data_IF_595339328991
#
_entry.id   IF_595339328991
#
_cell.length_a   1.000
_cell.length_b   1.000
_cell.length_c   1.000
_cell.angle_alpha   90.00
_cell.angle_beta   90.00
_cell.angle_gamma   90.00
#
_symmetry.space_group_name_H-M   'P 1'
#
loop_
_entity.id
_entity.type
_entity.pdbx_description
1 polymer ?
#
# COMPACT_ATOMS: atom_id res chain seq x y z
N UNK A 1 -21.29 66.51 0.22
CA UNK A 1 -21.79 65.56 -0.06
C UNK A 1 -20.41 64.69 -0.34
N UNK A 2 -20.18 63.59 0.59
CA UNK A 2 -18.38 62.85 0.63
C UNK A 2 -19.11 61.50 0.30
N UNK A 3 -18.02 61.58 -0.37
CA UNK A 3 -17.92 59.84 -0.55
C UNK A 3 -17.59 58.57 0.17
N UNK A 4 -18.41 57.45 0.13
CA UNK A 4 -17.88 56.70 0.96
C UNK A 4 -17.03 55.89 0.66
N UNK A 5 -15.50 55.69 0.97
CA UNK A 5 -14.60 54.32 0.50
C UNK A 5 -15.20 53.12 1.07
N UNK A 6 -15.48 51.53 0.93
CA UNK A 6 -15.37 50.68 0.90
C UNK A 6 -14.40 50.04 1.02
N UNK A 7 -13.72 49.56 2.38
CA UNK A 7 -12.48 49.23 1.98
C UNK A 7 -12.61 47.73 2.06
N UNK A 8 -11.98 47.03 1.16
CA UNK A 8 -12.32 45.46 1.05
C UNK A 8 -11.38 44.80 1.78
N UNK A 9 -11.44 44.06 3.10
CA UNK A 9 -10.66 43.32 3.61
C UNK A 9 -10.55 42.05 3.10
N UNK A 10 -9.27 41.77 2.29
CA UNK A 10 -8.90 40.48 1.53
C UNK A 10 -8.50 39.35 2.59
N UNK A 11 -8.93 38.64 3.14
CA UNK A 11 -9.15 37.19 4.30
C UNK A 11 -8.25 36.47 3.72
N UNK A 12 -7.03 36.39 3.57
CA UNK A 12 -6.18 35.64 3.08
C UNK A 12 -6.12 34.44 4.65
N UNK A 13 -6.99 32.97 3.68
CA UNK A 13 -6.88 32.03 3.98
C UNK A 13 -5.40 30.79 3.42
N UNK A 14 -4.67 30.81 4.81
CA UNK A 14 -3.64 30.34 5.03
C UNK A 14 -3.73 28.56 4.92
N UNK A 15 -4.34 27.74 3.97
CA UNK A 15 -4.30 26.57 4.12
C UNK A 15 -3.22 25.82 5.00
N UNK A 16 -3.38 25.62 6.38
CA UNK A 16 -2.73 24.65 6.51
C UNK A 16 -2.98 23.51 5.86
N UNK A 17 -1.46 22.90 4.77
CA UNK A 17 -1.50 21.31 4.65
C UNK A 17 -0.92 20.90 5.84
N UNK A 18 -1.32 19.89 6.61
CA UNK A 18 -1.46 18.87 7.26
C UNK A 18 -0.50 17.68 7.08
N UNK A 19 1.12 18.11 7.18
CA UNK A 19 1.90 16.78 7.26
C UNK A 19 1.45 16.09 8.22
N UNK A 20 1.10 14.82 7.97
CA UNK A 20 1.21 14.06 8.94
C UNK A 20 2.25 13.36 9.40
N UNK A 21 1.74 14.19 11.02
CA UNK A 21 3.18 13.91 11.66
C UNK A 21 2.89 12.10 12.15
N UNK A 22 4.23 11.37 12.05
CA UNK A 22 4.46 10.14 12.28
C UNK A 22 4.57 10.47 14.23
N UNK A 23 3.56 9.99 14.93
CA UNK A 23 3.35 9.92 15.83
C UNK A 23 4.41 9.48 16.51
N UNK A 24 5.29 10.42 17.56
CA UNK A 24 6.14 10.41 18.62
C UNK A 24 5.73 9.76 19.71
N UNK A 25 6.23 8.71 20.49
CA UNK A 25 6.08 7.86 21.80
C UNK A 25 7.25 8.61 22.44
N UNK A 26 7.04 9.26 23.57
CA UNK A 26 8.33 10.10 24.66
C UNK A 26 8.16 8.88 25.73
N UNK A 27 9.33 8.14 25.46
CA UNK A 27 10.03 6.81 26.83
C UNK A 27 10.37 7.90 27.77
N UNK A 28 10.21 7.59 29.12
CA UNK A 28 10.75 8.07 29.84
C UNK A 28 12.02 6.80 30.60
N UNK A 29 13.23 7.27 30.10
CA UNK A 29 14.30 6.42 30.54
C UNK A 29 14.78 6.81 32.33
N UNK A 30 14.91 6.17 33.04
CA UNK A 30 14.45 6.01 34.41
C UNK A 30 16.24 6.88 34.48
N UNK A 31 17.03 7.04 33.94
CA UNK A 31 18.47 7.14 33.89
C UNK A 31 18.87 8.80 33.83
N UNK A 32 17.86 9.80 33.41
CA UNK A 32 18.31 11.66 33.78
C UNK A 32 16.96 12.14 32.68
N UNK A 33 17.15 13.10 32.60
CA UNK A 33 16.04 13.91 32.14
C UNK A 33 15.66 14.18 30.49
N UNK A 34 15.98 12.89 30.01
CA UNK A 34 16.20 13.39 28.92
C UNK A 34 14.55 11.89 28.05
N UNK A 35 13.75 13.00 27.90
CA UNK A 35 12.79 12.56 26.64
C UNK A 35 13.13 12.35 25.46
N UNK A 36 13.77 10.78 24.98
CA UNK A 36 13.41 10.13 23.95
C UNK A 36 12.29 10.40 23.31
N UNK A 37 12.15 10.76 21.77
CA UNK A 37 11.16 11.08 21.00
C UNK A 37 11.75 9.54 20.05
N UNK A 38 10.85 8.81 20.05
CA UNK A 38 11.24 7.42 19.40
C UNK A 38 10.36 7.65 17.43
N UNK A 39 10.16 7.85 16.95
CA UNK A 39 9.66 8.22 15.70
C UNK A 39 8.78 6.41 15.70
N UNK A 40 7.92 6.43 15.75
CA UNK A 40 6.84 4.95 15.84
C UNK A 40 6.27 5.06 14.52
N UNK A 41 6.20 4.37 13.26
CA UNK A 41 5.68 3.63 12.44
C UNK A 41 4.45 2.51 12.83
N UNK A 42 3.24 3.23 12.34
CA UNK A 42 2.35 2.88 12.64
C UNK A 42 2.13 1.01 12.05
N UNK A 43 1.28 0.18 12.44
CA UNK A 43 0.94 -1.40 11.50
C UNK A 43 0.68 -0.42 10.43
N UNK A 44 -0.47 0.04 10.65
CA UNK A 44 -0.79 0.83 9.05
C UNK A 44 -0.05 1.47 7.95
N UNK A 45 0.85 2.48 8.74
CA UNK A 45 2.02 2.96 7.48
C UNK A 45 2.61 1.77 6.81
N UNK A 46 3.44 0.87 8.22
CA UNK A 46 4.18 -0.38 6.87
C UNK A 46 3.25 -0.95 5.86
N UNK A 47 2.06 -1.34 6.15
CA UNK A 47 1.33 -1.53 4.77
C UNK A 47 1.44 -0.90 3.52
N UNK A 48 1.92 0.48 3.90
CA UNK A 48 1.26 1.12 2.85
C UNK A 48 2.67 1.65 2.14
N UNK A 49 4.14 1.35 2.56
CA UNK A 49 5.48 1.33 2.47
C UNK A 49 5.83 1.33 0.85
N UNK A 50 5.27 0.21 0.52
CA UNK A 50 5.26 0.10 -0.94
C UNK A 50 4.26 -0.44 -2.14
N UNK A 51 2.96 0.65 -1.70
CA UNK A 51 1.73 0.58 -2.04
C UNK A 51 1.23 2.18 -2.05
N UNK A 52 1.07 2.20 -3.14
CA UNK A 52 -0.03 3.82 -3.30
C UNK A 52 -1.12 3.36 -2.60
N UNK A 53 -1.98 4.16 -1.54
CA UNK A 53 -3.17 4.10 -1.05
C UNK A 53 -4.09 5.02 -2.22
N UNK A 54 -4.91 4.28 -2.64
CA UNK A 54 -6.15 4.86 -3.41
C UNK A 54 -6.97 5.58 -2.85
N UNK A 55 -7.10 6.67 -3.47
CA UNK A 55 -7.63 8.00 -2.92
C UNK A 55 -9.52 7.85 -2.93
N UNK A 56 -9.79 7.21 -4.39
CA UNK A 56 -11.07 6.81 -4.71
C UNK A 56 -11.51 5.88 -5.06
N UNK A 57 -12.85 5.44 -4.59
CA UNK A 57 -13.63 4.07 -4.71
C UNK A 57 -13.00 3.23 -5.53
N UNK A 58 -13.44 4.18 -7.48
CA UNK A 58 -12.84 3.81 -8.33
C UNK A 58 -11.89 3.88 -9.07
N UNK A 59 -10.77 4.12 -8.23
CA UNK A 59 -9.04 4.76 -8.80
C UNK A 59 -8.14 3.44 -8.07
N UNK A 60 -8.73 2.17 -7.50
CA UNK A 60 -7.81 1.40 -7.52
C UNK A 60 -6.96 0.59 -8.41
N UNK A 61 -7.34 0.84 -9.54
CA UNK A 61 -6.58 0.81 -11.31
C UNK A 61 -5.56 1.70 -11.09
N UNK A 62 -5.90 3.08 -11.32
CA UNK A 62 -4.50 4.07 -10.84
C UNK A 62 -3.47 3.76 -9.83
N UNK A 63 -3.76 3.67 -8.66
CA UNK A 63 -2.91 3.32 -7.78
C UNK A 63 -2.32 2.27 -7.43
N UNK A 64 -3.11 0.64 -8.13
CA UNK A 64 -1.93 -0.21 -8.28
C UNK A 64 -1.03 -0.67 -9.29
N UNK A 65 -1.71 0.41 -10.97
CA UNK A 65 -0.56 0.54 -11.90
C UNK A 65 0.65 1.68 -11.37
N UNK A 66 -0.02 2.92 -10.81
CA UNK A 66 1.19 3.86 -9.87
C UNK A 66 2.40 3.07 -8.91
N UNK A 67 1.67 2.35 -8.10
CA UNK A 67 2.83 1.62 -6.94
C UNK A 67 3.19 0.32 -7.87
N UNK A 68 2.92 -0.26 -9.13
CA UNK A 68 3.45 -1.50 -9.39
C UNK A 68 5.12 -0.40 -10.37
N UNK A 69 4.90 0.76 -11.07
CA UNK A 69 5.51 1.21 -11.67
C UNK A 69 6.69 1.48 -10.77
N UNK A 70 6.40 2.61 -9.44
CA UNK A 70 7.13 3.34 -8.63
C UNK A 70 8.00 1.74 -7.78
N UNK A 71 7.41 0.53 -7.57
CA UNK A 71 8.26 0.13 -6.27
C UNK A 71 8.36 -0.75 -7.21
N UNK A 72 8.63 -1.46 -8.64
CA UNK A 72 8.99 -2.67 -9.09
C UNK A 72 9.62 -2.63 -10.30
N UNK A 73 9.49 -1.22 -10.80
CA UNK A 73 10.00 -0.49 -12.23
C UNK A 73 10.68 0.27 -12.20
N UNK A 74 11.16 1.13 -10.77
CA UNK A 74 12.03 2.20 -10.47
C UNK A 74 11.36 3.74 -11.28
N UNK A 75 9.95 3.32 -11.58
CA UNK A 75 9.54 4.95 -12.14
C UNK A 75 8.71 5.05 -11.62
N UNK A 76 9.06 6.50 -10.59
CA UNK A 76 8.41 7.10 -9.89
C UNK A 76 7.35 7.87 -10.26
N UNK A 77 6.12 7.82 -10.35
CA UNK A 77 4.97 8.46 -10.94
C UNK A 77 3.44 8.47 -9.88
N UNK A 78 3.16 9.67 -9.51
CA UNK A 78 2.08 10.00 -8.79
C UNK A 78 0.62 9.39 -9.44
N UNK A 79 0.31 8.42 -8.00
CA UNK A 79 -1.07 8.32 -8.72
C UNK A 79 -1.89 9.08 -9.41
N UNK A 80 -2.18 10.40 -9.37
CA UNK A 80 -2.99 11.55 -10.06
C UNK A 80 -2.43 11.84 -11.12
N UNK A 81 -1.09 11.51 -11.32
CA UNK A 81 -0.66 11.55 -13.16
C UNK A 81 -1.18 10.26 -14.22
N UNK A 82 -1.23 8.84 -13.26
CA UNK A 82 -1.84 7.95 -13.79
C UNK A 82 -3.12 7.86 -14.14
N UNK A 83 -3.92 8.30 -13.07
CA UNK A 83 -5.45 8.59 -12.64
C UNK A 83 -5.71 9.15 -13.99
N UNK A 84 -5.17 10.83 -14.25
CA UNK A 84 -5.41 12.29 -15.01
C UNK A 84 -5.37 11.38 -16.15
N UNK A 85 -4.49 10.42 -16.71
CA UNK A 85 -4.08 10.03 -17.63
C UNK A 85 -5.28 9.18 -18.28
N UNK A 86 -5.01 8.07 -17.57
CA UNK A 86 -6.15 7.14 -18.05
C UNK A 86 -7.53 7.64 -17.99
N UNK A 87 -7.98 8.62 -17.16
CA UNK A 87 -9.11 9.19 -17.24
C UNK A 87 -9.47 9.91 -18.36
N UNK A 88 -8.25 10.91 -19.32
CA UNK A 88 -8.09 11.39 -20.30
C UNK A 88 -8.56 11.06 -21.54
N UNK A 89 -7.49 10.01 -21.82
CA UNK A 89 -8.01 8.74 -22.79
C UNK A 89 -8.35 7.94 -22.82
N UNK A 90 -9.10 7.66 -21.53
CA UNK A 90 -10.25 5.93 -21.55
C UNK A 90 -11.74 6.77 -21.72
N UNK A 91 -12.95 5.60 -21.49
CA UNK A 91 -14.28 5.93 -21.68
C UNK A 91 -14.72 5.96 -20.88
N UNK A 92 -14.75 7.60 -20.43
CA UNK A 92 -14.68 7.86 -18.84
C UNK A 92 -16.68 7.48 -18.58
N UNK A 93 -17.26 7.26 -19.12
CA UNK A 93 -18.96 6.89 -18.73
C UNK A 93 -18.85 5.67 -17.90
N UNK A 94 -17.72 5.04 -18.91
CA UNK A 94 -17.51 2.96 -18.72
C UNK A 94 -16.42 3.26 -17.20
N UNK A 95 -15.35 4.14 -17.10
CA UNK A 95 -14.92 4.54 -15.75
C UNK A 95 -15.30 4.75 -14.82
N UNK A 96 -16.77 5.67 -14.31
CA UNK A 96 -17.33 5.99 -13.79
C UNK A 96 -18.50 5.20 -13.32
N UNK A 97 -18.23 4.12 -14.05
CA UNK A 97 -19.56 3.18 -13.78
C UNK A 97 -18.55 1.94 -12.89
N UNK A 98 -17.23 1.49 -13.31
CA UNK A 98 -17.15 0.68 -13.52
C UNK A 98 -16.02 0.29 -12.73
N UNK A 99 -14.68 1.74 -12.70
CA UNK A 99 -13.54 1.75 -12.53
C UNK A 99 -12.75 1.82 -13.77
N UNK A 100 -11.33 1.55 -13.77
CA UNK A 100 -10.31 1.57 -14.43
C UNK A 100 -10.11 -0.16 -15.26
N UNK A 101 -10.18 -0.07 -16.23
CA UNK A 101 -9.86 -1.46 -16.92
C UNK A 101 -8.26 -1.58 -17.15
N UNK A 102 -8.08 -2.88 -17.29
CA UNK A 102 -6.59 -3.50 -17.88
C UNK A 102 -6.15 -3.05 -19.28
N UNK A 103 -6.84 -2.67 -20.23
CA UNK A 103 -6.99 -1.97 -21.32
C UNK A 103 -6.55 -0.15 -21.18
N UNK A 104 -6.97 0.32 -20.29
CA UNK A 104 -7.12 1.37 -20.18
C UNK A 104 -5.32 2.02 -19.39
N UNK A 105 -4.85 0.54 -18.09
CA UNK A 105 -3.69 0.77 -18.06
C UNK A 105 -2.74 -0.06 -19.14
N UNK A 106 -3.19 -0.67 -20.11
CA UNK A 106 -2.39 -1.14 -21.89
C UNK A 106 -2.02 0.12 -22.36
N UNK A 107 -3.11 1.23 -22.55
CA UNK A 107 -3.42 1.99 -23.35
C UNK A 107 -2.21 3.24 -22.43
N UNK A 108 -2.31 3.43 -21.51
CA UNK A 108 -1.55 4.52 -20.75
C UNK A 108 0.14 3.95 -20.66
N UNK A 109 0.13 2.75 -20.09
CA UNK A 109 2.00 1.88 -20.53
C UNK A 109 2.39 2.03 -21.64
N UNK A 110 1.77 1.99 -22.83
CA UNK A 110 1.85 2.45 -24.09
C UNK A 110 2.45 3.40 -24.39
N UNK A 111 1.48 4.81 -23.85
CA UNK A 111 2.72 6.29 -24.52
C UNK A 111 3.46 6.44 -23.29
N UNK A 112 3.77 5.71 -22.31
CA UNK A 112 4.85 5.76 -21.36
C UNK A 112 6.07 4.85 -22.45
N UNK A 113 6.16 4.10 -23.02
CA UNK A 113 7.21 3.40 -23.95
C UNK A 113 7.17 1.78 -23.22
N UNK A 114 6.27 1.81 -22.45
CA UNK A 114 6.21 0.41 -21.84
C UNK A 114 5.41 -0.59 -23.05
N UNK A 115 6.10 -2.27 -22.52
CA UNK A 115 4.78 -2.94 -23.50
C UNK A 115 4.24 -4.27 -22.61
N UNK A 116 3.05 -3.91 -22.49
CA UNK A 116 2.35 -4.75 -21.34
C UNK A 116 0.85 -5.76 -22.08
N UNK A 117 0.87 -6.23 -21.37
CA UNK A 117 -0.34 -7.40 -21.61
C UNK A 117 -1.01 -8.17 -20.17
N UNK A 118 -2.39 -9.12 -20.69
CA UNK A 118 -2.89 -9.27 -19.66
C UNK A 118 -2.52 -11.15 -20.27
N UNK A 119 -2.35 -11.95 -19.24
CA UNK A 119 -1.99 -13.09 -19.53
C UNK A 119 -3.18 -14.24 -18.27
N UNK A 120 -3.83 -14.92 -19.29
CA UNK A 120 -3.87 -16.71 -19.03
C UNK A 120 -3.19 -17.57 -18.15
N UNK A 121 -2.31 -17.23 -17.28
CA UNK A 121 -1.15 -18.07 -16.81
C UNK A 121 -1.32 -18.67 -15.47
N UNK A 122 -0.26 -19.67 -15.21
CA UNK A 122 -0.88 -19.92 -13.65
C UNK A 122 0.16 -19.22 -12.73
N UNK A 123 -0.16 -19.43 -10.97
CA UNK A 123 0.49 -18.17 -10.11
C UNK A 123 2.16 -19.36 -10.15
N UNK A 124 1.95 -20.10 -10.60
CA UNK A 124 3.93 -21.23 -10.57
C UNK A 124 4.14 -20.74 -11.82
N UNK A 125 3.39 -20.56 -12.54
CA UNK A 125 4.00 -19.94 -14.03
C UNK A 125 4.51 -17.87 -13.72
N UNK A 126 3.83 -17.37 -12.96
CA UNK A 126 4.34 -16.18 -12.76
C UNK A 126 5.60 -15.90 -11.70
N UNK A 127 5.13 -17.72 -10.55
CA UNK A 127 6.48 -17.25 -9.51
C UNK A 127 7.69 -17.58 -10.06
N UNK A 128 7.88 -18.68 -11.21
CA UNK A 128 9.26 -18.85 -12.08
C UNK A 128 9.38 -17.85 -12.90
N UNK A 129 8.79 -16.85 -13.42
CA UNK A 129 8.91 -15.84 -13.99
C UNK A 129 9.66 -14.86 -13.24
N UNK A 130 9.45 -14.46 -11.74
CA UNK A 130 10.30 -13.59 -11.01
C UNK A 130 9.19 -12.32 -11.49
N UNK A 131 8.50 -11.79 -12.02
CA UNK A 131 7.96 -10.51 -12.11
C UNK A 131 6.45 -10.30 -11.17
N UNK A 132 6.44 -8.79 -11.09
CA UNK A 132 5.10 -8.54 -10.61
C UNK A 132 3.99 -8.79 -11.24
N UNK A 133 2.53 -8.74 -10.98
CA UNK A 133 1.62 -8.71 -12.04
C UNK A 133 0.55 -7.89 -11.02
N UNK A 134 -0.13 -7.22 -11.98
CA UNK A 134 -1.73 -6.77 -11.86
C UNK A 134 -2.87 -7.94 -11.87
N UNK A 135 -3.75 -8.02 -11.17
CA UNK A 135 -4.99 -8.51 -11.46
C UNK A 135 -6.24 -8.39 -10.62
N UNK A 136 -7.40 -8.88 -11.09
CA UNK A 136 -8.62 -8.77 -10.13
C UNK A 136 -9.21 -9.39 -9.30
N UNK A 137 -9.12 -8.99 -7.89
CA UNK A 137 -9.91 -10.32 -7.09
C UNK A 137 -11.39 -9.96 -6.56
N UNK A 138 -12.27 -10.63 -6.53
CA UNK A 138 -13.82 -10.49 -6.30
C UNK A 138 -13.99 -10.74 -4.76
N UNK A 139 -13.86 -9.35 -4.10
CA UNK A 139 -14.55 -9.38 -2.86
C UNK A 139 -16.22 -9.34 -2.27
N UNK A 140 -16.43 -10.36 -1.98
CA UNK A 140 -17.61 -10.59 -1.82
C UNK A 140 -19.00 -9.20 -3.47
N UNK A 141 -18.54 -9.51 -4.20
CA UNK A 141 -19.01 -8.93 -5.47
C UNK A 141 -18.51 -7.50 -5.73
N UNK A 142 -17.54 -7.17 -5.28
CA UNK A 142 -16.61 -5.96 -5.48
C UNK A 142 -15.40 -6.43 -6.42
N UNK A 143 -15.47 -6.14 -7.49
CA UNK A 143 -13.88 -6.36 -7.98
C UNK A 143 -13.00 -5.01 -7.62
N UNK A 144 -11.77 -5.44 -7.37
CA UNK A 144 -10.94 -4.88 -7.34
C UNK A 144 -9.09 -5.22 -7.74
N UNK A 145 -8.77 -3.68 -8.20
CA UNK A 145 -7.49 -4.68 -8.97
C UNK A 145 -6.12 -4.30 -7.26
N UNK A 146 -5.67 -5.46 -7.35
CA UNK A 146 -4.29 -5.79 -6.74
C UNK A 146 -2.92 -6.51 -7.12
N UNK A 147 -2.21 -5.90 -6.68
CA UNK A 147 -0.68 -6.57 -7.15
C UNK A 147 -0.16 -7.64 -6.39
N UNK A 148 0.12 -8.95 -7.42
CA UNK A 148 0.67 -9.78 -7.05
C UNK A 148 2.66 -9.54 -6.67
N UNK A 149 2.38 -8.96 -5.60
CA UNK A 149 4.40 -8.39 -5.23
C UNK A 149 5.26 -10.08 -4.97
N UNK A 150 5.02 -11.26 -4.91
CA UNK A 150 5.14 -11.95 -4.84
C UNK A 150 4.54 -13.08 -4.35
N UNK A 151 5.43 -14.63 -4.41
CA UNK A 151 4.79 -15.90 -4.40
C UNK A 151 5.76 -17.03 -3.90
N UNK A 152 5.25 -17.43 -3.34
CA UNK A 152 5.95 -18.75 -2.34
C UNK A 152 5.26 -19.85 -1.95
N UNK A 153 5.90 -20.96 -1.17
CA UNK A 153 4.71 -22.30 -0.44
C UNK A 153 4.07 -21.72 0.58
N UNK A 154 4.68 -20.23 0.98
CA UNK A 154 3.52 -20.38 2.27
C UNK A 154 2.36 -19.11 2.29
N UNK A 155 2.32 -18.71 0.59
CA UNK A 155 1.25 -17.44 0.07
C UNK A 155 1.64 -17.28 -0.94
N UNK A 156 0.76 -15.59 -1.34
CA UNK A 156 0.85 -14.58 -2.05
C UNK A 156 0.87 -13.62 -1.37
N UNK A 157 2.05 -12.70 -1.53
CA UNK A 157 2.35 -11.18 -1.14
C UNK A 157 1.28 -10.59 -2.16
N UNK A 158 0.26 -9.67 -1.42
CA UNK A 158 -0.54 -9.04 -2.27
C UNK A 158 -0.79 -7.29 -1.92
N UNK A 159 0.15 -6.63 -2.69
CA UNK A 159 -0.27 -5.23 -2.92
C UNK A 159 -1.48 -4.31 -3.19
N UNK A 160 -2.76 -4.35 -2.20
CA UNK A 160 -3.46 -3.84 -2.01
C UNK A 160 -4.06 -2.38 -2.01
N UNK A 161 -4.14 -1.43 -3.31
CA UNK A 161 -4.86 -0.21 -2.86
C UNK A 161 -5.02 0.44 -1.77
N UNK A 162 -6.44 -0.27 -1.24
CA UNK A 162 -7.25 -0.17 -0.40
C UNK A 162 -6.64 -0.61 1.09
N UNK A 163 -6.07 -1.51 1.34
CA UNK A 163 -5.26 -1.89 2.50
C UNK A 163 -4.24 -2.47 2.86
N UNK A 164 -3.37 -1.96 1.43
CA UNK A 164 -1.74 -1.88 1.42
C UNK A 164 -1.57 -3.56 1.76
N UNK A 165 0.07 -3.53 1.74
CA UNK A 165 0.55 -4.76 1.64
C UNK A 165 0.15 -5.71 2.59
N UNK A 166 -0.28 -7.31 1.97
CA UNK A 166 -0.77 -8.10 2.88
C UNK A 166 -0.38 -9.49 2.60
N UNK A 167 -0.18 -10.32 3.39
CA UNK A 167 0.19 -11.95 2.49
C UNK A 167 -1.37 -12.60 3.26
N UNK A 168 -1.51 -13.39 2.07
CA UNK A 168 -2.79 -14.26 1.68
C UNK A 168 -2.14 -16.13 1.91
N UNK A 169 -3.13 -16.55 1.81
CA UNK A 169 -2.72 -17.95 2.08
C UNK A 169 -3.25 -18.26 0.12
N UNK A 170 -2.50 -19.50 -0.21
CA UNK A 170 -3.05 -19.77 -2.14
C UNK A 170 -4.63 -20.07 -1.95
N UNK A 171 -5.04 -20.64 -1.06
CA UNK A 171 -6.40 -21.36 -1.65
C UNK A 171 -7.58 -20.17 -1.27
N UNK A 172 -7.38 -19.47 -0.67
CA UNK A 172 -8.15 -18.38 -0.03
C UNK A 172 -7.57 -17.21 -1.63
N UNK A 173 -6.34 -17.06 -1.87
CA UNK A 173 -6.47 -15.67 -3.21
C UNK A 173 -6.97 -16.56 -3.93
N UNK A 174 -6.89 -17.99 -4.41
CA UNK A 174 -7.75 -18.76 -5.28
C UNK A 174 -9.09 -18.29 -5.43
N UNK A 175 -9.47 -18.73 -4.39
CA UNK A 175 -11.42 -18.53 -4.20
C UNK A 175 -11.80 -17.09 -4.86
N UNK A 176 -10.79 -15.62 -3.93
CA UNK A 176 -11.35 -14.32 -4.59
C UNK A 176 -10.83 -14.92 -6.26
N UNK A 177 -9.68 -15.04 -6.69
CA UNK A 177 -9.43 -14.66 -8.14
C UNK A 177 -10.38 -15.50 -9.19
N UNK A 178 -10.98 -14.76 -9.86
CA UNK A 178 -12.17 -15.73 -10.85
C UNK A 178 -11.48 -15.62 -11.95
N UNK A 179 -11.26 -14.10 -12.43
CA UNK A 179 -10.52 -14.15 -14.30
C UNK A 179 -9.61 -14.54 -14.36
N UNK A 180 -8.64 -15.14 -13.76
CA UNK A 180 -7.12 -15.89 -13.70
C UNK A 180 -6.25 -14.99 -14.64
N UNK A 181 -6.65 -14.05 -14.79
CA UNK A 181 -5.89 -12.78 -16.06
C UNK A 181 -4.90 -12.29 -15.01
N UNK A 182 -3.33 -12.33 -15.46
CA UNK A 182 -2.38 -11.52 -14.69
C UNK A 182 -1.98 -10.32 -16.09
N UNK A 183 -1.90 -9.60 -15.59
CA UNK A 183 -1.22 -8.12 -16.18
C UNK A 183 0.07 -7.88 -15.98
N UNK A 184 1.07 -8.14 -17.14
CA UNK A 184 2.06 -8.32 -16.58
C UNK A 184 3.19 -7.14 -17.82
N UNK A 185 3.71 -6.09 -17.21
CA UNK A 185 4.55 -5.61 -18.19
C UNK A 185 5.81 -6.48 -18.62
N UNK A 186 6.08 -6.36 -19.65
CA UNK A 186 6.82 -7.77 -20.20
C UNK A 186 8.57 -7.22 -20.88
N UNK A 187 8.53 -5.75 -20.71
CA UNK A 187 9.95 -5.05 -20.79
C UNK A 187 10.20 -4.70 -19.02
N UNK A 188 11.52 -4.66 -19.34
CA UNK A 188 12.60 -3.87 -18.04
C UNK A 188 12.28 -4.83 -16.57
N UNK A 189 12.16 -6.51 -17.32
CA UNK A 189 11.71 -7.26 -16.38
C UNK A 189 12.85 -7.71 -15.46
N UNK A 190 13.93 -7.22 -15.62
CA UNK A 190 15.41 -7.16 -14.56
C UNK A 190 15.25 -6.62 -13.29
N UNK A 191 14.57 -5.13 -13.96
CA UNK A 191 14.56 -4.40 -12.35
C UNK A 191 12.75 -5.04 -11.93
N UNK A 192 12.24 -5.40 -12.18
CA UNK A 192 11.16 -6.20 -11.84
C UNK A 192 11.47 -6.84 -10.80
N UNK A 193 12.28 -7.85 -12.01
CA UNK A 193 12.50 -9.29 -10.89
C UNK A 193 13.32 -8.91 -9.50
N UNK A 194 14.12 -7.78 -9.46
CA UNK A 194 14.56 -7.20 -8.32
C UNK A 194 13.70 -7.39 -7.24
N UNK A 195 12.79 -6.53 -7.54
CA UNK A 195 11.46 -6.09 -6.35
C UNK A 195 10.38 -7.51 -6.46
N UNK A 196 10.38 -8.47 -6.56
CA UNK A 196 9.28 -9.81 -6.44
C UNK A 196 10.14 -10.34 -5.29
N UNK A 197 9.05 -10.81 -4.54
CA UNK A 197 9.45 -11.35 -3.51
C UNK A 197 10.24 -10.87 -2.18
N UNK A 198 10.29 -9.49 -2.51
CA UNK A 198 10.79 -9.16 -1.14
C UNK A 198 10.85 -9.13 0.50
N UNK A 199 11.82 -9.72 0.70
CA UNK A 199 11.94 -10.36 2.32
C UNK A 199 11.59 -9.62 2.97
N UNK A 200 11.67 -8.11 3.15
CA UNK A 200 11.15 -7.28 3.64
C UNK A 200 9.81 -6.97 3.97
N UNK A 201 8.99 -7.43 2.88
CA UNK A 201 7.43 -7.28 2.64
C UNK A 201 6.97 -8.90 3.32
N UNK A 202 7.80 -9.77 3.33
CA UNK A 202 7.08 -10.95 3.85
C UNK A 202 7.03 -11.12 5.24
N UNK A 203 7.57 -9.99 5.95
CA UNK A 203 7.92 -9.95 7.42
C UNK A 203 7.01 -8.52 7.77
N UNK A 204 5.86 -8.53 7.54
CA UNK A 204 4.75 -7.56 7.73
C UNK A 204 4.31 -7.36 9.19
N UNK A 205 4.04 -8.63 9.79
CA UNK A 205 3.84 -8.91 11.16
C UNK A 205 5.16 -8.83 11.95
N UNK A 206 5.06 -8.14 12.92
CA UNK A 206 6.13 -8.17 13.49
C UNK A 206 6.37 -9.54 14.02
N UNK A 207 7.29 -10.52 13.59
CA UNK A 207 7.53 -11.67 14.89
C UNK A 207 8.46 -11.32 16.30
N UNK A 208 7.39 -10.43 17.16
CA UNK A 208 7.97 -10.06 18.68
C UNK A 208 8.85 -11.56 18.94
N UNK A 209 10.26 -11.46 19.04
CA UNK A 209 10.95 -12.74 19.50
C UNK A 209 10.54 -12.91 20.89
N UNK A 210 9.42 -13.36 21.19
CA UNK A 210 8.73 -13.71 22.50
C UNK A 210 9.09 -14.33 23.65
N UNK A 211 10.66 -15.06 22.99
CA UNK A 211 11.57 -15.69 23.94
C UNK A 211 12.86 -15.12 23.90
N UNK A 212 13.08 -13.59 23.58
CA UNK A 212 14.00 -13.13 23.80
C UNK A 212 13.63 -11.51 24.58
N UNK A 213 12.50 -11.41 24.28
CA UNK A 213 11.91 -9.95 24.44
C UNK A 213 11.16 -9.77 25.55
N UNK A 214 10.78 -10.71 26.42
CA UNK A 214 10.13 -10.84 27.95
C UNK A 214 11.11 -11.90 28.69
N UNK A 215 11.97 -11.39 29.51
CA UNK A 215 12.51 -12.24 30.13
C UNK A 215 11.70 -12.25 31.66
N UNK A 216 11.09 -13.81 31.43
CA UNK A 216 10.06 -14.34 32.17
C UNK A 216 10.40 -13.77 33.54
N UNK A 217 11.58 -13.89 34.49
CA UNK A 217 11.73 -13.50 35.31
C UNK A 217 11.74 -12.06 35.73
N UNK A 218 11.78 -10.97 34.70
CA UNK A 218 10.76 -9.66 34.96
C UNK A 218 9.04 -9.88 34.54
N UNK A 219 8.89 -10.47 34.06
CA UNK A 219 7.57 -10.42 34.32
C UNK A 219 6.83 -11.78 35.31
N UNK A 220 7.09 -12.38 36.03
CA UNK A 220 7.62 -12.52 37.67
C UNK A 220 7.36 -11.72 38.24
N UNK A 221 8.43 -10.78 38.29
CA UNK A 221 8.29 -9.52 38.93
C UNK A 221 7.47 -8.98 39.12
N UNK A 222 7.18 -8.35 37.62
CA UNK A 222 6.34 -7.21 38.23
C UNK A 222 5.10 -8.10 38.53
N UNK A 223 4.41 -9.21 38.19
CA UNK A 223 3.52 -9.75 38.88
C UNK A 223 3.56 -9.82 40.46
N UNK A 224 4.68 -10.24 40.86
CA UNK A 224 4.72 -9.97 42.56
C UNK A 224 4.78 -8.58 43.50
N UNK A 225 4.96 -7.72 42.63
CA UNK A 225 5.29 -6.47 42.76
C UNK A 225 3.46 -5.75 42.64
N UNK A 226 2.56 -6.47 42.00
CA UNK A 226 1.31 -6.00 41.76
C UNK A 226 0.81 -5.55 43.32
N UNK A 227 -0.02 -4.64 43.84
CA UNK A 227 -0.93 -4.04 44.58
C UNK A 227 -1.33 -5.21 45.02
N UNK A 228 -1.90 -6.12 45.89
CA UNK A 228 -2.99 -6.90 45.63
C UNK A 228 -3.86 -6.43 46.37
N UNK A 229 -5.19 -6.85 46.51
CA UNK A 229 -6.54 -6.38 46.59
C UNK A 229 -6.66 -5.64 47.91
N UNK A 230 -6.05 -5.75 48.59
CA UNK A 230 -5.96 -5.61 50.27
C UNK A 230 -5.46 -4.54 50.48
N UNK A 231 -4.65 -3.79 49.70
CA UNK A 231 -3.35 -3.05 49.69
C UNK A 231 -3.35 -1.53 49.59
N UNK A 232 -5.56 -1.41 49.85
CA UNK A 232 -5.72 -0.06 49.38
C UNK A 232 -7.01 -0.05 50.54
#
# INVERSE_FOLDING_TARGET
>A
MAPVRHGLCLALMLGFAGHGQAGGVAVIDGSGPGLLNLAVTSFAERRFKTVVRQQYDFSCGSAALASLLAFHYDDNVAELEVFTDMWEYGEREKIQKQGFSMLDMKSYLQRRGYQADGFKISLEQLAASGVPAITIINNNGYLHFVIIKGLDASGVLVGDPATGVRKMDLESFRALWENRILFVIRDKTTIAQNHFNDHGEWRLSPSAPLGSAVDVSSVATFNLLQPGRWDF
#
